data_IF_169782053092
#
_entry.id   IF_169782053092
#
_cell.length_a   1.000
_cell.length_b   1.000
_cell.length_c   1.000
_cell.angle_alpha   90.00
_cell.angle_beta   90.00
_cell.angle_gamma   90.00
#
_symmetry.space_group_name_H-M   'P 1'
#
loop_
_entity.id
_entity.type
_entity.pdbx_description
1 polymer ?
#
# COMPACT_ATOMS: atom_id res chain seq x y z
N UNK A 1 1.95 -6.93 7.18
CA UNK A 1 2.01 -7.99 6.41
C UNK A 1 0.86 -8.93 6.86
N UNK A 2 0.45 -9.44 8.04
CA UNK A 2 -0.78 -9.58 7.72
C UNK A 2 -1.85 -9.33 7.54
N UNK A 3 -1.96 -7.92 7.71
CA UNK A 3 -3.40 -7.06 7.56
C UNK A 3 -4.00 -6.77 5.76
N UNK A 4 -2.83 -6.80 5.31
CA UNK A 4 -3.26 -6.53 3.57
C UNK A 4 -3.44 -7.99 2.99
N UNK A 5 -2.84 -9.10 3.97
CA UNK A 5 -3.09 -10.77 3.07
C UNK A 5 -4.37 -11.01 3.63
N UNK A 6 -5.06 -10.59 4.95
CA UNK A 6 -5.96 -10.73 5.63
C UNK A 6 -7.31 -10.10 5.07
N UNK A 7 -6.99 -9.27 3.77
CA UNK A 7 -8.09 -7.85 3.16
C UNK A 7 -8.43 -8.64 2.24
N UNK A 8 -7.44 -9.11 1.24
CA UNK A 8 -6.95 -9.14 -1.01
C UNK A 8 -6.92 -10.98 -0.59
N UNK A 9 -6.92 -11.86 0.22
CA UNK A 9 -6.86 -13.03 0.27
C UNK A 9 -7.86 -13.65 0.65
N UNK A 10 -8.95 -14.22 -0.11
CA UNK A 10 -10.19 -14.58 -0.76
C UNK A 10 -10.05 -16.16 -0.52
N UNK A 11 -9.41 -16.75 -0.41
CA UNK A 11 -9.03 -17.79 0.08
C UNK A 11 -8.72 -18.63 1.59
N UNK A 12 -8.10 -17.59 1.95
CA UNK A 12 -7.71 -17.81 3.37
C UNK A 12 -9.16 -18.50 4.46
N UNK A 13 -10.29 -17.73 4.11
CA UNK A 13 -11.00 -18.04 5.36
C UNK A 13 -11.76 -19.89 5.05
N UNK A 14 -11.42 -20.16 3.80
CA UNK A 14 -11.43 -21.79 3.64
C UNK A 14 -13.40 -21.89 4.11
N UNK A 15 -13.75 -22.86 4.78
CA UNK A 15 -14.68 -23.22 5.06
C UNK A 15 -15.53 -22.60 6.26
N UNK A 16 -15.17 -21.74 6.58
CA UNK A 16 -15.11 -20.90 8.41
C UNK A 16 -15.85 -19.65 7.61
N UNK A 17 -17.25 -19.98 7.37
CA UNK A 17 -18.60 -19.20 7.17
C UNK A 17 -18.24 -18.38 8.06
N UNK A 18 -18.04 -18.16 9.64
CA UNK A 18 -17.94 -16.86 10.50
C UNK A 18 -16.84 -15.99 10.04
N UNK A 19 -15.95 -17.20 9.99
CA UNK A 19 -14.66 -15.78 9.54
C UNK A 19 -14.69 -15.04 8.08
N UNK A 20 -15.37 -15.58 7.40
CA UNK A 20 -15.35 -14.94 5.77
C UNK A 20 -16.55 -13.63 6.24
N UNK A 21 -17.50 -13.98 7.22
CA UNK A 21 -18.55 -13.06 6.95
C UNK A 21 -17.62 -12.13 7.85
N UNK A 22 -16.82 -11.73 8.71
CA UNK A 22 -16.40 -10.93 10.10
C UNK A 22 -15.46 -10.59 8.57
N UNK A 23 -14.36 -10.74 7.82
CA UNK A 23 -13.83 -10.24 6.99
C UNK A 23 -14.42 -9.36 6.11
N UNK A 24 -15.25 -9.80 5.41
CA UNK A 24 -16.28 -8.74 4.69
C UNK A 24 -16.86 -7.89 5.02
N UNK A 25 -17.76 -8.48 6.35
CA UNK A 25 -18.28 -6.64 7.05
C UNK A 25 -17.30 -6.01 7.29
N UNK A 26 -15.44 -6.07 7.29
CA UNK A 26 -14.61 -5.11 7.88
C UNK A 26 -13.43 -5.01 6.72
N UNK A 27 -13.60 -5.35 5.70
CA UNK A 27 -12.36 -5.18 4.87
C UNK A 27 -12.60 -3.35 4.64
N UNK A 28 -13.76 -2.81 4.93
CA UNK A 28 -13.28 -1.15 4.43
C UNK A 28 -12.53 -0.79 5.34
N UNK A 29 -12.57 -1.26 6.80
CA UNK A 29 -11.90 -0.64 7.85
C UNK A 29 -10.46 -0.97 8.13
N UNK A 30 -10.17 -2.25 6.85
CA UNK A 30 -8.81 -3.03 6.90
C UNK A 30 -8.31 -2.00 5.80
N UNK A 31 -9.26 -1.44 4.95
CA UNK A 31 -8.59 -0.32 3.63
C UNK A 31 -8.41 0.73 3.86
N UNK A 32 -9.26 1.11 5.28
CA UNK A 32 -9.16 2.27 5.87
C UNK A 32 -7.19 2.80 6.66
N UNK A 33 -7.00 1.80 7.40
CA UNK A 33 -6.16 1.68 8.10
C UNK A 33 -4.55 1.17 7.44
N UNK A 34 -5.11 0.50 5.94
CA UNK A 34 -3.72 0.81 5.11
C UNK A 34 -3.87 1.63 4.44
N UNK A 35 -4.74 2.66 3.90
CA UNK A 35 -4.64 4.09 3.39
C UNK A 35 -3.85 4.99 4.62
N UNK A 36 -4.02 4.76 5.91
CA UNK A 36 -3.36 5.54 6.61
C UNK A 36 -2.31 5.25 7.03
N UNK A 37 -1.65 3.61 6.78
CA UNK A 37 -0.17 3.48 6.89
C UNK A 37 0.64 3.73 5.52
N UNK A 38 -0.24 3.77 4.56
CA UNK A 38 0.51 4.45 3.49
C UNK A 38 0.55 6.23 3.31
N UNK A 39 0.25 6.68 3.96
CA UNK A 39 0.12 8.41 4.47
C UNK A 39 1.22 8.30 5.10
N UNK A 40 1.56 7.40 6.19
CA UNK A 40 2.08 7.50 7.65
C UNK A 40 3.38 7.76 6.76
N UNK A 41 3.82 6.85 5.78
CA UNK A 41 4.92 6.12 5.50
C UNK A 41 5.08 6.76 3.96
N UNK A 42 5.50 7.69 3.35
CA UNK A 42 5.25 8.45 1.83
C UNK A 42 6.61 7.46 1.62
N UNK A 43 6.94 6.53 0.23
CA UNK A 43 7.42 5.87 -0.42
C UNK A 43 7.93 4.60 0.45
N UNK A 44 8.46 4.86 1.48
CA UNK A 44 9.02 3.14 2.22
C UNK A 44 8.22 2.15 2.60
N UNK A 45 6.63 2.95 2.09
CA UNK A 45 5.16 1.99 2.61
C UNK A 45 5.43 0.57 1.27
N UNK A 46 5.71 1.11 0.10
CA UNK A 46 5.24 0.06 -0.69
C UNK A 46 6.99 -0.07 -1.65
N UNK A 47 8.21 0.77 -1.31
CA UNK A 47 9.29 0.93 -1.82
C UNK A 47 10.17 1.29 -1.13
N UNK A 48 10.91 0.33 0.16
CA UNK A 48 11.38 0.70 1.48
C UNK A 48 12.83 0.80 0.58
N UNK A 49 13.22 0.78 -0.82
CA UNK A 49 14.75 0.63 -1.21
C UNK A 49 15.11 2.16 -1.22
N UNK A 50 14.09 2.96 -1.66
CA UNK A 50 14.20 4.41 -2.43
C UNK A 50 14.13 5.29 -1.05
N UNK A 51 13.37 4.97 0.10
CA UNK A 51 13.79 5.56 1.40
C UNK A 51 14.85 6.36 2.32
N UNK A 52 16.03 6.29 1.19
CA UNK A 52 17.52 6.26 1.60
C UNK A 52 17.56 7.84 2.23
N UNK A 53 16.69 9.28 2.04
CA UNK A 53 17.61 10.85 2.56
C UNK A 53 16.54 11.36 3.17
N UNK A 54 15.05 10.59 2.80
CA UNK A 54 13.99 11.36 3.79
C UNK A 54 13.64 11.73 5.58
N UNK A 55 14.20 12.79 5.57
CA UNK A 55 14.50 13.47 7.24
C UNK A 55 12.95 13.26 8.25
N UNK A 56 11.64 13.17 7.54
CA UNK A 56 10.66 12.68 7.89
C UNK A 56 10.41 11.17 8.21
N UNK A 57 11.20 10.56 7.23
CA UNK A 57 10.94 8.90 7.30
C UNK A 57 11.15 8.36 8.91
N UNK A 58 10.74 7.76 9.24
CA UNK A 58 10.69 7.16 11.09
C UNK A 58 12.10 6.31 10.83
N UNK A 59 12.76 6.13 9.38
CA UNK A 59 14.40 5.67 9.43
C UNK A 59 15.38 6.89 10.60
N UNK A 60 15.13 7.84 10.18
CA UNK A 60 15.94 8.83 11.06
C UNK A 60 15.28 9.70 12.61
N UNK A 61 14.06 9.41 12.86
CA UNK A 61 13.94 9.57 14.45
C UNK A 61 13.36 8.38 15.22
N UNK A 62 13.54 7.34 14.61
CA UNK A 62 13.52 6.05 15.11
C UNK A 62 14.25 4.77 14.93
N UNK A 63 15.28 3.99 15.16
CA UNK A 63 15.70 3.25 14.61
C UNK A 63 14.73 2.08 14.74
N UNK A 64 14.01 1.71 15.81
CA UNK A 64 13.02 0.86 15.90
C UNK A 64 11.60 1.04 14.29
N UNK A 65 11.69 2.15 13.76
CA UNK A 65 10.62 2.14 12.49
C UNK A 65 10.97 1.06 11.74
N UNK A 66 12.37 1.38 11.26
CA UNK A 66 13.18 0.24 10.16
C UNK A 66 12.58 -0.71 10.40
N UNK A 67 13.08 -1.82 11.21
CA UNK A 67 12.83 -3.15 11.81
C UNK A 67 11.06 -3.78 11.40
N UNK A 68 10.41 -2.30 11.47
CA UNK A 68 8.83 -2.62 11.72
C UNK A 68 8.67 -2.65 10.07
N UNK A 69 9.15 -1.99 9.45
CA UNK A 69 9.13 -1.70 7.80
C UNK A 69 9.92 -2.23 7.25
N UNK A 70 10.99 -2.90 7.01
CA UNK A 70 12.00 -4.81 6.56
C UNK A 70 11.04 -5.67 7.41
N UNK A 71 10.01 -5.92 8.11
CA UNK A 71 9.34 -6.95 8.59
C UNK A 71 8.00 -6.68 7.69
N UNK A 72 7.60 -5.53 7.43
CA UNK A 72 6.28 -5.18 6.82
C UNK A 72 6.44 -5.46 5.27
N UNK A 73 7.63 -4.93 4.73
CA UNK A 73 7.99 -4.76 3.27
C UNK A 73 8.14 -6.04 2.73
N UNK A 74 8.63 -7.27 3.23
CA UNK A 74 8.95 -8.57 2.82
C UNK A 74 7.53 -9.53 1.98
N UNK A 75 6.18 -8.76 2.58
CA UNK A 75 5.29 -9.25 2.23
C UNK A 75 4.17 -8.16 1.48
N UNK A 76 4.54 -7.28 1.46
CA UNK A 76 3.77 -6.70 0.78
C UNK A 76 4.14 -6.63 -0.81
N UNK A 77 3.32 -6.46 -1.84
CA UNK A 77 3.01 -6.35 -3.17
C UNK A 77 4.16 -5.25 -3.67
N UNK A 78 4.80 -4.76 -4.30
CA UNK A 78 5.46 -3.84 -4.87
C UNK A 78 4.17 -2.96 -5.54
N UNK A 79 4.76 -1.63 -5.59
CA UNK A 79 3.68 -0.52 -6.44
C UNK A 79 3.05 -1.51 -7.58
N UNK A 80 4.22 -1.64 -8.46
CA UNK A 80 3.85 -1.85 -10.18
C UNK A 80 2.91 -3.08 -9.92
N UNK A 81 3.31 -4.28 -9.21
CA UNK A 81 2.31 -5.45 -9.45
C UNK A 81 0.59 -5.06 -8.94
N UNK A 82 0.82 -4.06 -7.54
CA UNK A 82 -0.73 -3.57 -6.98
C UNK A 82 -1.06 -2.87 -8.49
N UNK A 83 -0.28 -1.82 -9.25
CA UNK A 83 -0.97 -0.86 -10.37
C UNK A 83 -1.51 -2.25 -11.63
N UNK A 84 -0.75 -3.40 -11.61
CA UNK A 84 -1.41 -4.35 -12.44
C UNK A 84 -2.24 -5.01 -12.00
N UNK A 85 -2.08 -5.07 -10.70
CA UNK A 85 -3.59 -5.94 -10.44
C UNK A 85 -4.99 -5.07 -10.61
N UNK A 86 -4.93 -3.97 -10.53
CA UNK A 86 -6.04 -2.63 -10.71
C UNK A 86 -6.69 -2.42 -12.45
N UNK A 87 -4.69 -2.33 -13.04
CA UNK A 87 -5.10 -2.66 -14.14
C UNK A 87 -6.24 -3.99 -15.23
N UNK A 88 -5.94 -5.30 -14.46
CA UNK A 88 -6.50 -5.89 -14.95
C UNK A 88 -7.76 -6.25 -14.51
N UNK A 89 -8.14 -5.67 -12.90
CA UNK A 89 -9.32 -5.70 -12.70
C UNK A 89 -9.87 -4.58 -13.46
N UNK A 90 -10.01 -3.67 -14.28
CA UNK A 90 -10.24 -2.89 -15.17
C UNK A 90 -10.66 -3.40 -16.82
N UNK A 91 -9.62 -3.88 -16.88
CA UNK A 91 -9.75 -4.64 -18.11
C UNK A 91 -10.70 -6.11 -18.14
N UNK A 92 -10.53 -6.58 -17.27
CA UNK A 92 -11.30 -7.89 -16.91
C UNK A 92 -13.06 -7.65 -17.12
N UNK A 93 -13.48 -6.35 -17.11
CA UNK A 93 -14.65 -6.54 -16.47
C UNK A 93 -15.16 -6.75 -15.78
N UNK A 94 -14.32 -7.23 -14.39
CA UNK A 94 -14.48 -7.73 -13.42
C UNK A 94 -15.77 -6.83 -12.47
N UNK A 95 -16.73 -7.48 -11.82
CA UNK A 95 -17.23 -6.67 -10.96
C UNK A 95 -17.00 -6.42 -9.27
N UNK A 96 -17.49 -5.82 -8.82
CA UNK A 96 -17.28 -5.11 -7.55
C UNK A 96 -17.50 -6.46 -6.62
N UNK A 97 -18.46 -7.46 -6.72
CA UNK A 97 -18.80 -8.76 -6.67
C UNK A 97 -18.07 -10.04 -6.47
N UNK A 98 -16.97 -9.83 -7.50
CA UNK A 98 -16.11 -10.74 -7.68
C UNK A 98 -14.68 -10.15 -7.09
N UNK A 99 -14.25 -8.88 -6.57
CA UNK A 99 -13.09 -8.96 -6.60
C UNK A 99 -13.21 -7.78 -5.62
N UNK A 100 -14.09 -7.68 -4.45
CA UNK A 100 -14.35 -6.50 -3.51
C UNK A 100 -13.03 -6.20 -2.93
N UNK A 101 -11.76 -6.56 -2.40
CA UNK A 101 -10.93 -6.03 -1.90
C UNK A 101 -10.46 -4.83 -3.18
N UNK A 102 -10.31 -5.20 -4.44
CA UNK A 102 -9.76 -3.73 -5.23
C UNK A 102 -10.25 -2.94 -5.10
N UNK A 103 -11.70 -2.92 -4.52
CA UNK A 103 -11.80 -1.46 -4.52
C UNK A 103 -12.09 -1.32 -3.25
N UNK A 104 -12.48 -1.98 -1.87
CA UNK A 104 -12.39 -1.72 -0.48
C UNK A 104 -10.82 -1.85 0.35
N UNK A 105 -9.71 -2.19 -0.40
CA UNK A 105 -8.63 -2.01 0.05
C UNK A 105 -7.10 -1.71 -1.15
N UNK A 106 -7.76 -1.73 -1.72
CA UNK A 106 -6.42 -1.68 -2.96
C UNK A 106 -6.46 0.05 -3.49
N UNK A 107 -7.45 0.31 -3.86
CA UNK A 107 -7.97 1.74 -4.09
C UNK A 107 -7.66 2.31 -3.37
N UNK A 108 -8.62 2.22 -1.99
CA UNK A 108 -8.45 3.85 -1.00
C UNK A 108 -6.82 3.71 -0.35
N UNK A 109 -5.64 2.49 -0.50
CA UNK A 109 -4.26 2.32 -0.04
C UNK A 109 -3.90 3.48 -1.13
N UNK A 110 -3.88 3.06 -2.41
CA UNK A 110 -3.44 3.91 -3.74
C UNK A 110 -3.79 5.08 -3.74
N UNK A 111 -5.05 5.56 -3.46
CA UNK A 111 -5.86 6.86 -3.29
C UNK A 111 -4.53 7.61 -2.24
N UNK A 112 -4.32 7.01 -1.37
CA UNK A 112 -3.34 7.81 0.21
C UNK A 112 -2.07 7.33 -0.25
N UNK A 113 -1.57 6.79 -0.80
CA UNK A 113 -0.29 6.72 -1.19
C UNK A 113 0.50 7.72 -2.53
N UNK A 114 -0.46 7.36 -3.68
CA UNK A 114 0.42 8.08 -5.37
C UNK A 114 0.07 9.72 -5.12
N UNK A 115 -0.56 10.26 -4.21
CA UNK A 115 -0.32 12.09 -4.36
C UNK A 115 0.77 11.91 -3.66
N UNK A 116 1.61 11.04 -2.77
CA UNK A 116 3.03 11.58 -1.88
C UNK A 116 3.78 11.02 -2.62
N UNK A 117 3.74 9.65 -3.49
CA UNK A 117 4.41 9.29 -4.36
C UNK A 117 5.01 10.21 -5.37
N UNK A 118 3.80 10.42 -6.12
CA UNK A 118 4.07 11.40 -7.08
C UNK A 118 4.90 12.89 -6.90
N UNK A 119 4.32 13.32 -5.96
CA UNK A 119 5.13 14.48 -5.80
C UNK A 119 6.86 14.62 -5.08
N UNK A 120 6.92 13.40 -4.71
CA UNK A 120 8.50 13.39 -4.64
C UNK A 120 9.18 11.97 -5.81
N UNK A 121 8.51 12.04 -7.31
CA UNK A 121 8.79 11.23 -7.98
C UNK A 121 9.84 11.71 -8.89
N UNK A 122 10.81 11.38 -9.50
CA UNK A 122 11.91 12.13 -10.76
C UNK A 122 11.15 12.96 -11.43
N UNK A 123 9.67 12.37 -11.81
CA UNK A 123 9.44 13.72 -13.19
C UNK A 123 8.84 15.13 -12.27
N UNK A 124 8.95 14.85 -10.65
CA UNK A 124 8.37 16.37 -10.26
C UNK A 124 9.39 17.09 -9.19
N UNK A 125 10.66 15.74 -8.78
CA UNK A 125 12.35 16.25 -8.16
C UNK A 125 12.74 16.96 -9.30
N UNK A 126 12.89 18.26 -9.39
CA UNK A 126 13.72 18.29 -10.70
C UNK A 126 14.98 18.86 -10.53
N UNK A 127 15.83 17.86 -11.00
CA UNK A 127 16.98 17.09 -10.04
C UNK A 127 18.53 18.66 -10.77
N UNK A 128 17.68 19.52 -11.46
CA UNK A 128 18.30 20.56 -11.43
C UNK A 128 18.14 22.09 -10.91
N UNK A 129 17.78 21.78 -10.08
CA UNK A 129 17.37 23.21 -8.67
C UNK A 129 18.53 23.27 -8.14
N UNK A 130 19.45 22.23 -8.20
CA UNK A 130 21.13 22.15 -6.98
C UNK A 130 21.88 22.76 -7.89
N UNK A 131 21.98 23.81 -8.62
CA UNK A 131 23.51 24.20 -8.65
C UNK A 131 23.40 25.87 -8.18
N UNK A 132 24.27 25.86 -7.11
CA UNK A 132 24.50 27.19 -6.40
C UNK A 132 25.11 28.19 -7.24
N UNK A 133 24.86 29.19 -7.59
CA UNK A 133 25.77 30.27 -8.09
C UNK A 133 27.14 30.64 -6.81
#
# INVERSE_FOLDING_TARGET
SSLYTLGTDMTLPKNRKYMKLEIERHRPAVGSCMGAFASTFPIAFLEPHLNKNNPFSCHHKLQAGSDVMARMGGNLPTLENILAEVEQFVVSGKTYNEVPHIIDITLPMLCSYLPFWWAQGPDNVNVNAATPE
#
